data_IF_805281911748
#
_entry.id   IF_805281911748
#
_cell.length_a   1.000
_cell.length_b   1.000
_cell.length_c   1.000
_cell.angle_alpha   90.00
_cell.angle_beta   90.00
_cell.angle_gamma   90.00
#
_symmetry.space_group_name_H-M   'P 1'
#
loop_
_entity.id
_entity.type
_entity.pdbx_description
1 polymer ?
#
# COMPACT_ATOMS: atom_id res chain seq x y z
N UNK A 1 -31.26 -12.56 1.70
CA UNK A 1 -30.80 -12.78 0.19
C UNK A 1 -30.86 -11.25 -0.25
N UNK A 2 -29.44 -10.83 -0.56
CA UNK A 2 -29.04 -10.34 -1.76
C UNK A 2 -28.01 -10.22 -2.20
N UNK A 3 -26.85 -10.83 -2.66
CA UNK A 3 -25.45 -10.67 -3.13
C UNK A 3 -25.22 -9.96 -4.08
N UNK A 4 -24.42 -9.28 -4.09
CA UNK A 4 -23.33 -8.35 -5.23
C UNK A 4 -22.59 -7.66 -4.64
N UNK A 5 -21.40 -8.93 -4.30
CA UNK A 5 -20.40 -8.45 -4.83
C UNK A 5 -19.98 -7.82 -6.05
N UNK A 6 -18.69 -6.60 -6.32
CA UNK A 6 -18.81 -6.38 -7.87
C UNK A 6 -17.97 -7.45 -7.82
N UNK A 7 -18.07 -8.64 -8.59
CA UNK A 7 -17.07 -9.64 -8.90
C UNK A 7 -16.17 -9.13 -10.12
N UNK A 8 -14.98 -9.30 -9.61
CA UNK A 8 -13.76 -9.09 -10.54
C UNK A 8 -14.40 -9.71 -11.69
N UNK A 9 -14.82 -9.24 -13.26
CA UNK A 9 -15.59 -9.97 -13.96
C UNK A 9 -14.54 -11.05 -14.90
N UNK A 10 -13.76 -11.09 -14.30
CA UNK A 10 -12.53 -12.15 -15.21
C UNK A 10 -12.26 -13.31 -14.23
N UNK A 11 -12.64 -13.34 -13.01
CA UNK A 11 -12.64 -14.52 -11.76
C UNK A 11 -13.89 -15.64 -11.85
N UNK A 12 -15.17 -15.17 -12.47
CA UNK A 12 -16.25 -15.97 -12.52
C UNK A 12 -16.11 -16.73 -13.29
N UNK A 13 -16.64 -18.32 -12.96
CA UNK A 13 -16.57 -19.71 -14.02
C UNK A 13 -16.23 -19.26 -15.31
N UNK A 14 -15.83 -20.14 -16.30
CA UNK A 14 -15.54 -19.69 -17.38
C UNK A 14 -16.82 -19.42 -18.44
N UNK A 15 -17.92 -20.24 -18.02
CA UNK A 15 -19.34 -20.23 -18.63
C UNK A 15 -20.09 -19.62 -17.66
N UNK A 16 -19.73 -18.38 -16.81
CA UNK A 16 -20.81 -16.93 -16.38
C UNK A 16 -20.87 -16.36 -17.93
N UNK A 17 -19.43 -16.22 -18.62
CA UNK A 17 -19.68 -15.50 -19.76
C UNK A 17 -21.39 -15.77 -20.89
N UNK A 18 -21.57 -16.76 -20.70
CA UNK A 18 -23.34 -16.96 -21.24
C UNK A 18 -24.50 -16.48 -20.82
N UNK A 19 -24.03 -15.79 -19.57
CA UNK A 19 -25.09 -14.68 -19.23
C UNK A 19 -25.58 -13.76 -19.50
N UNK A 20 -24.51 -13.14 -20.26
CA UNK A 20 -24.83 -11.61 -21.43
C UNK A 20 -24.45 -11.64 -22.79
N UNK A 21 -25.81 -11.51 -23.42
CA UNK A 21 -25.74 -11.47 -24.87
C UNK A 21 -25.12 -10.95 -25.90
N UNK A 22 -24.84 -9.68 -25.44
CA UNK A 22 -23.72 -8.63 -25.88
C UNK A 22 -22.58 -8.97 -25.99
N UNK A 23 -21.97 -10.10 -24.93
CA UNK A 23 -20.42 -10.05 -23.94
C UNK A 23 -20.14 -11.36 -25.55
N UNK A 24 -21.62 -12.14 -25.19
CA UNK A 24 -21.80 -13.21 -25.88
C UNK A 24 -21.69 -13.57 -27.47
N UNK A 25 -21.83 -12.68 -27.95
CA UNK A 25 -22.18 -11.72 -29.66
C UNK A 25 -20.77 -11.30 -29.65
N UNK A 26 -20.06 -10.69 -29.15
CA UNK A 26 -19.10 -9.97 -29.13
C UNK A 26 -17.85 -10.89 -29.31
N UNK A 27 -17.65 -11.66 -28.58
CA UNK A 27 -16.51 -12.84 -28.47
C UNK A 27 -16.54 -13.89 -29.36
N UNK A 28 -17.87 -14.22 -29.49
CA UNK A 28 -18.03 -15.60 -30.32
C UNK A 28 -17.70 -15.48 -31.46
N UNK A 29 -18.43 -13.92 -32.52
CA UNK A 29 -18.28 -13.44 -33.89
C UNK A 29 -17.11 -12.78 -34.19
N UNK A 30 -16.46 -12.82 -33.17
CA UNK A 30 -15.47 -11.76 -33.70
C UNK A 30 -14.32 -12.38 -34.60
N UNK A 31 -14.54 -13.50 -35.47
CA UNK A 31 -14.21 -14.18 -36.40
C UNK A 31 -15.31 -13.44 -37.62
N UNK A 32 -14.43 -13.64 -38.39
CA UNK A 32 -14.65 -12.33 -39.53
C UNK A 32 -15.73 -13.10 -40.73
N UNK A 33 -15.87 -14.54 -40.69
CA UNK A 33 -15.98 -15.51 -41.50
C UNK A 33 -17.50 -15.88 -41.22
N UNK A 34 -17.72 -15.79 -39.57
CA UNK A 34 -19.04 -15.90 -39.51
C UNK A 34 -20.21 -14.97 -39.09
N UNK A 35 -19.42 -13.57 -39.21
CA UNK A 35 -20.65 -12.15 -38.23
C UNK A 35 -21.71 -12.27 -39.68
N UNK A 36 -21.46 -12.26 -40.54
CA UNK A 36 -22.54 -12.11 -41.96
C UNK A 36 -23.58 -12.60 -41.66
N UNK A 37 -23.63 -13.92 -41.63
CA UNK A 37 -24.55 -14.67 -41.87
C UNK A 37 -25.59 -15.47 -40.67
N UNK A 38 -25.30 -14.95 -39.13
CA UNK A 38 -25.75 -15.77 -38.73
C UNK A 38 -26.54 -14.71 -37.40
N UNK A 39 -26.28 -13.10 -37.76
CA UNK A 39 -26.20 -12.11 -37.17
C UNK A 39 -27.83 -11.87 -37.11
N UNK A 40 -28.44 -12.02 -37.84
CA UNK A 40 -29.90 -12.13 -38.42
C UNK A 40 -31.24 -12.86 -37.51
N UNK A 41 -30.31 -14.48 -37.34
CA UNK A 41 -31.12 -15.03 -36.99
C UNK A 41 -31.29 -15.16 -35.40
N UNK A 42 -30.01 -14.47 -34.63
CA UNK A 42 -30.25 -14.04 -33.27
C UNK A 42 -30.75 -13.16 -32.66
N UNK A 43 -31.14 -12.56 -33.23
CA UNK A 43 -32.08 -11.11 -32.42
C UNK A 43 -33.11 -11.45 -31.89
N UNK A 44 -33.80 -12.77 -31.59
CA UNK A 44 -35.02 -12.81 -30.81
C UNK A 44 -34.84 -14.49 -30.34
N UNK A 45 -33.90 -15.11 -29.91
CA UNK A 45 -33.68 -16.25 -29.11
C UNK A 45 -32.48 -16.26 -27.62
N UNK A 46 -33.07 -17.59 -26.97
CA UNK A 46 -32.16 -17.98 -25.97
C UNK A 46 -30.73 -18.44 -26.21
N UNK A 47 -29.87 -17.53 -25.77
CA UNK A 47 -28.46 -17.33 -26.17
C UNK A 47 -27.75 -18.81 -25.42
N UNK A 48 -28.02 -19.23 -24.68
CA UNK A 48 -27.31 -20.78 -23.83
C UNK A 48 -27.23 -21.99 -24.46
N UNK A 49 -28.82 -22.42 -25.40
CA UNK A 49 -28.32 -23.74 -25.79
C UNK A 49 -27.72 -23.60 -26.94
N UNK A 50 -27.59 -22.47 -28.11
CA UNK A 50 -26.91 -22.27 -29.07
C UNK A 50 -25.96 -22.42 -28.86
N UNK A 51 -25.30 -21.56 -27.94
CA UNK A 51 -23.38 -21.22 -27.81
C UNK A 51 -22.90 -22.89 -27.19
N UNK A 52 -23.36 -23.61 -26.35
CA UNK A 52 -23.11 -25.06 -26.22
C UNK A 52 -23.40 -25.95 -27.08
N UNK A 53 -24.28 -25.93 -27.96
CA UNK A 53 -24.04 -26.73 -28.92
C UNK A 53 -22.62 -26.57 -30.05
N UNK A 54 -23.45 -25.06 -30.34
CA UNK A 54 -21.67 -24.70 -31.27
C UNK A 54 -20.38 -24.71 -31.09
N UNK A 55 -20.43 -24.25 -29.45
CA UNK A 55 -19.03 -24.81 -28.90
C UNK A 55 -18.38 -25.72 -29.07
N UNK A 56 -18.96 -27.19 -29.41
CA UNK A 56 -18.93 -28.65 -29.42
C UNK A 56 -18.62 -28.68 -30.80
N UNK A 57 -19.32 -28.17 -31.94
CA UNK A 57 -19.05 -27.85 -33.06
C UNK A 57 -17.89 -27.51 -33.63
N UNK A 58 -17.29 -26.98 -33.55
CA UNK A 58 -16.24 -26.06 -33.42
C UNK A 58 -14.74 -26.71 -32.92
N UNK A 59 -14.98 -27.11 -31.74
CA UNK A 59 -13.89 -27.66 -31.08
C UNK A 59 -12.96 -28.99 -32.07
N UNK A 60 -13.93 -29.05 -33.04
CA UNK A 60 -13.79 -29.90 -34.02
C UNK A 60 -13.10 -30.11 -35.58
N UNK A 61 -12.76 -28.69 -35.74
CA UNK A 61 -12.57 -28.00 -37.20
C UNK A 61 -11.85 -27.07 -36.86
N UNK A 62 -10.19 -27.27 -36.93
CA UNK A 62 -9.07 -26.45 -37.15
C UNK A 62 -9.23 -25.05 -36.73
N UNK A 63 -9.82 -24.10 -35.93
CA UNK A 63 -10.16 -22.64 -35.72
C UNK A 63 -8.88 -22.26 -34.30
N UNK A 64 -8.29 -23.13 -33.39
CA UNK A 64 -7.45 -23.49 -32.69
C UNK A 64 -6.63 -21.93 -32.81
N UNK A 65 -5.73 -22.51 -33.74
CA UNK A 65 -4.27 -21.39 -34.34
C UNK A 65 -4.95 -20.31 -34.39
N UNK A 66 -6.16 -19.76 -34.40
CA UNK A 66 -6.53 -18.04 -35.16
C UNK A 66 -6.67 -17.33 -34.26
N UNK A 67 -7.99 -18.21 -33.27
CA UNK A 67 -8.13 -17.83 -31.53
C UNK A 67 -7.38 -17.48 -30.94
N UNK A 68 -6.49 -18.54 -30.85
CA UNK A 68 -5.19 -18.27 -29.84
C UNK A 68 -4.23 -16.99 -30.21
N UNK A 69 -3.64 -16.78 -32.17
CA UNK A 69 -3.37 -15.91 -31.98
C UNK A 69 -3.99 -14.77 -32.13
N UNK A 70 -5.25 -14.78 -32.01
CA UNK A 70 -6.01 -13.44 -31.65
C UNK A 70 -6.12 -13.08 -30.28
N UNK A 71 -6.12 -14.14 -29.64
CA UNK A 71 -5.81 -13.57 -27.99
C UNK A 71 -4.48 -13.22 -27.80
N UNK A 72 -3.62 -14.02 -28.00
CA UNK A 72 -2.40 -13.54 -27.58
C UNK A 72 -2.03 -11.70 -27.85
N UNK A 73 -2.95 -11.67 -29.47
CA UNK A 73 -2.57 -9.81 -29.44
C UNK A 73 -3.86 -8.88 -29.00
N UNK A 74 -4.51 -9.53 -28.46
CA UNK A 74 -5.49 -8.69 -27.83
C UNK A 74 -4.57 -8.32 -26.08
N UNK A 75 -4.36 -9.51 -25.47
CA UNK A 75 -3.92 -9.73 -24.64
C UNK A 75 -2.63 -8.76 -24.20
N UNK A 76 -1.42 -8.84 -25.15
CA UNK A 76 -0.84 -7.77 -25.68
C UNK A 76 -0.75 -6.45 -25.83
N UNK A 77 -2.47 -6.00 -26.24
CA UNK A 77 -2.51 -4.64 -26.88
C UNK A 77 -3.05 -4.33 -25.54
N UNK A 78 -3.73 -4.97 -24.33
CA UNK A 78 -4.53 -4.76 -23.20
C UNK A 78 -3.61 -4.97 -22.17
N UNK A 79 -2.26 -5.55 -21.99
CA UNK A 79 -1.51 -5.76 -21.25
C UNK A 79 -2.27 -6.88 -20.22
N UNK A 80 -2.56 -7.74 -20.28
CA UNK A 80 -3.41 -8.65 -19.74
C UNK A 80 -2.03 -9.85 -19.23
N UNK A 81 -1.85 -10.28 -18.37
CA UNK A 81 -1.12 -11.51 -18.20
C UNK A 81 -1.73 -12.88 -18.18
N UNK A 82 -0.82 -14.11 -18.45
CA UNK A 82 -1.24 -15.09 -18.86
C UNK A 82 -1.03 -16.33 -17.56
N UNK A 83 -1.90 -16.86 -17.20
CA UNK A 83 -1.78 -18.04 -16.44
C UNK A 83 -1.54 -19.19 -17.02
N UNK A 84 -0.76 -20.44 -16.29
CA UNK A 84 -0.50 -21.66 -16.93
C UNK A 84 -1.85 -22.31 -17.06
N UNK A 85 -3.19 -22.25 -16.17
CA UNK A 85 -4.28 -22.61 -16.38
C UNK A 85 -5.15 -22.23 -17.34
N UNK A 86 -4.70 -20.84 -17.86
CA UNK A 86 -5.29 -20.56 -19.00
C UNK A 86 -4.95 -20.96 -20.93
N UNK A 87 -4.04 -21.86 -20.71
CA UNK A 87 -3.82 -22.42 -21.96
C UNK A 87 -4.76 -23.60 -21.89
N UNK A 88 -4.61 -24.68 -21.06
CA UNK A 88 -5.72 -25.51 -21.49
C UNK A 88 -7.11 -25.35 -21.69
N UNK A 89 -7.86 -24.10 -21.36
CA UNK A 89 -9.00 -23.61 -21.11
C UNK A 89 -8.91 -22.99 -22.64
N UNK A 90 -8.13 -22.25 -23.17
CA UNK A 90 -8.31 -21.86 -24.27
C UNK A 90 -7.84 -22.61 -25.94
N UNK A 91 -7.24 -23.98 -24.97
CA UNK A 91 -7.48 -24.70 -26.23
C UNK A 91 -8.69 -25.80 -26.02
N UNK A 92 -9.15 -25.90 -25.17
CA UNK A 92 -10.43 -26.75 -25.31
C UNK A 92 -11.55 -25.92 -25.59
N UNK A 93 -11.64 -24.90 -24.50
CA UNK A 93 -12.71 -23.50 -25.14
C UNK A 93 -12.39 -22.83 -25.36
N UNK A 94 -11.91 -22.61 -26.47
CA UNK A 94 -11.29 -21.52 -27.29
C UNK A 94 -12.57 -19.78 -27.29
N UNK A 95 -13.67 -20.08 -27.65
CA UNK A 95 -14.82 -19.13 -28.02
C UNK A 95 -14.78 -18.32 -26.76
N UNK A 96 -15.18 -19.34 -25.61
CA UNK A 96 -15.33 -18.19 -24.12
C UNK A 96 -14.13 -17.66 -23.14
N UNK A 97 -12.93 -18.47 -23.77
CA UNK A 97 -12.17 -17.85 -23.21
C UNK A 97 -12.19 -16.22 -24.45
N UNK A 98 -12.60 -15.99 -25.40
CA UNK A 98 -12.30 -14.85 -25.99
C UNK A 98 -13.08 -13.80 -25.59
N UNK A 99 -14.51 -14.59 -24.73
CA UNK A 99 -15.41 -14.05 -24.38
C UNK A 99 -15.12 -13.12 -23.15
N UNK A 100 -14.38 -13.73 -22.39
CA UNK A 100 -13.61 -13.56 -21.31
C UNK A 100 -12.88 -12.42 -21.42
N UNK A 101 -12.40 -12.40 -22.21
CA UNK A 101 -11.03 -11.39 -22.56
C UNK A 101 -11.81 -9.73 -23.24
N UNK A 102 -13.18 -9.80 -23.60
CA UNK A 102 -14.21 -9.10 -24.31
C UNK A 102 -14.31 -8.45 -22.77
N UNK A 103 -14.72 -9.16 -22.30
CA UNK A 103 -15.36 -8.58 -21.11
C UNK A 103 -14.44 -7.91 -19.82
N UNK A 104 -13.67 -8.03 -20.04
CA UNK A 104 -12.34 -7.54 -18.96
C UNK A 104 -12.20 -6.52 -20.03
N UNK A 105 -11.67 -6.19 -21.34
CA UNK A 105 -11.26 -4.82 -22.15
C UNK A 105 -12.73 -3.92 -21.87
N UNK A 106 -14.19 -4.66 -22.19
CA UNK A 106 -15.40 -3.75 -22.25
C UNK A 106 -15.37 -3.03 -20.52
N UNK A 107 -15.17 -3.91 -19.52
CA UNK A 107 -15.28 -3.45 -18.17
C UNK A 107 -13.62 -2.20 -18.25
N UNK A 108 -12.69 -2.30 -18.56
CA UNK A 108 -11.57 -1.03 -18.81
C UNK A 108 -12.03 0.24 -19.60
N UNK A 109 -13.02 0.03 -20.33
CA UNK A 109 -13.21 0.83 -21.56
C UNK A 109 -14.27 1.91 -20.44
N UNK A 110 -15.27 1.69 -19.41
CA UNK A 110 -15.97 1.85 -19.10
C UNK A 110 -15.60 2.70 -17.52
N UNK A 111 -14.62 2.05 -16.67
CA UNK A 111 -13.68 3.33 -15.80
C UNK A 111 -12.38 3.62 -16.08
N UNK A 112 -12.12 4.84 -17.04
CA UNK A 112 -10.61 5.06 -17.60
C UNK A 112 -9.71 5.72 -16.48
N UNK A 113 -10.80 5.69 -15.29
CA UNK A 113 -9.36 6.40 -14.01
C UNK A 113 -9.08 4.98 -13.68
N UNK A 114 -9.06 3.88 -13.87
CA UNK A 114 -8.55 2.80 -13.11
C UNK A 114 -7.61 2.33 -13.92
N UNK A 115 -6.38 3.30 -13.96
CA UNK A 115 -4.88 2.44 -14.08
C UNK A 115 -4.19 2.61 -12.23
N UNK A 116 -4.69 1.50 -11.69
CA UNK A 116 -4.39 0.75 -10.96
C UNK A 116 -3.26 -0.05 -11.88
N UNK A 117 -1.87 0.95 -11.66
CA UNK A 117 -0.76 0.28 -11.80
C UNK A 117 -0.44 -0.42 -10.23
N UNK A 118 -1.12 -1.72 -9.74
CA UNK A 118 -0.49 -2.72 -9.21
C UNK A 118 1.13 -2.53 -8.88
N UNK A 119 1.29 -1.54 -7.14
CA UNK A 119 2.67 -1.31 -7.21
C UNK A 119 3.31 -2.96 -7.45
N UNK A 120 4.18 -2.91 -8.37
CA UNK A 120 5.37 -3.73 -7.78
C UNK A 120 5.95 -3.64 -7.09
N UNK A 121 6.41 -4.59 -5.99
CA UNK A 121 7.32 -4.66 -5.25
C UNK A 121 9.14 -3.98 -5.09
N UNK A 122 9.64 -2.61 -5.07
CA UNK A 122 10.63 -2.24 -5.19
C UNK A 122 10.73 -2.04 -6.80
N UNK A 123 10.83 -0.86 -7.02
CA UNK A 123 11.43 -0.18 -8.49
C UNK A 123 13.04 -0.31 -7.46
N UNK A 124 14.03 -0.55 -7.63
CA UNK A 124 15.11 -0.34 -7.54
C UNK A 124 16.00 0.64 -7.68
N UNK A 125 15.38 1.50 -6.96
CA UNK A 125 16.29 2.78 -6.62
C UNK A 125 18.16 2.95 -6.82
N UNK A 126 18.59 2.54 -8.27
CA UNK A 126 20.19 2.31 -8.82
C UNK A 126 21.16 3.61 -8.68
N UNK A 127 20.29 4.18 -8.79
CA UNK A 127 20.67 5.65 -8.83
C UNK A 127 20.57 6.42 -7.49
N UNK A 128 20.07 6.59 -6.47
CA UNK A 128 19.58 7.43 -5.58
C UNK A 128 20.46 7.12 -4.31
N UNK A 129 21.50 8.48 -4.09
CA UNK A 129 22.27 8.04 -3.00
C UNK A 129 21.31 8.61 -1.55
N UNK A 130 21.05 7.96 -0.74
CA UNK A 130 20.08 8.19 0.43
C UNK A 130 20.84 8.45 1.60
N UNK A 131 21.16 9.97 2.34
CA UNK A 131 21.68 10.64 3.80
C UNK A 131 21.03 10.84 4.62
N UNK A 132 21.11 10.24 5.35
CA UNK A 132 20.70 10.57 6.65
C UNK A 132 21.15 11.50 8.12
N UNK A 133 20.42 12.40 8.24
CA UNK A 133 21.18 13.46 9.23
C UNK A 133 20.16 13.10 10.32
N UNK A 134 20.65 12.20 11.15
CA UNK A 134 20.48 11.70 12.89
C UNK A 134 20.70 10.17 12.53
N UNK A 135 21.46 9.20 13.15
CA UNK A 135 21.74 8.00 12.77
C UNK A 135 21.42 7.66 13.95
N UNK A 136 20.00 7.69 14.38
CA UNK A 136 19.23 7.56 15.85
C UNK A 136 18.68 5.82 15.45
N UNK A 137 17.37 6.05 16.51
CA UNK A 137 16.52 4.57 16.10
C UNK A 137 15.77 4.78 14.60
N UNK A 138 14.85 5.38 13.95
CA UNK A 138 14.78 5.71 13.58
C UNK A 138 14.87 5.55 12.21
N UNK A 139 16.21 6.27 11.82
CA UNK A 139 16.99 6.25 10.99
C UNK A 139 17.81 4.36 10.67
N UNK A 140 17.73 4.02 11.46
CA UNK A 140 18.22 2.63 11.98
C UNK A 140 17.14 1.45 11.04
N UNK A 141 15.77 2.18 11.63
CA UNK A 141 14.60 1.20 10.91
C UNK A 141 14.25 1.58 9.70
N UNK A 142 14.30 2.68 9.26
CA UNK A 142 14.20 2.98 8.04
C UNK A 142 15.30 2.49 7.09
N UNK A 143 16.55 2.66 7.28
CA UNK A 143 17.60 2.10 6.70
C UNK A 143 18.23 0.59 6.25
N UNK A 144 17.41 -0.31 7.41
CA UNK A 144 17.48 -1.79 7.63
C UNK A 144 16.12 -1.94 6.28
N UNK A 145 15.54 -1.60 6.92
CA UNK A 145 13.99 -1.65 5.83
C UNK A 145 14.61 -1.53 4.42
N UNK A 146 15.06 -0.62 4.23
CA UNK A 146 15.46 -0.19 2.56
C UNK A 146 16.32 -1.26 1.89
N UNK A 147 17.36 -1.89 2.84
CA UNK A 147 17.86 -2.69 2.35
C UNK A 147 17.45 -4.14 2.20
N UNK A 148 16.94 -4.36 3.22
CA UNK A 148 16.18 -5.59 2.82
C UNK A 148 15.24 -5.41 2.26
N UNK A 149 14.72 -4.85 1.62
CA UNK A 149 13.67 -4.63 0.92
C UNK A 149 14.06 -4.45 -0.86
N UNK A 150 15.85 -4.47 -0.88
CA UNK A 150 16.19 -3.95 -2.10
C UNK A 150 15.87 -2.76 -2.69
N UNK A 151 15.76 -1.92 -1.60
CA UNK A 151 15.07 -0.82 -2.55
C UNK A 151 15.97 0.17 -3.27
N UNK A 152 17.41 -0.11 -2.32
CA UNK A 152 19.13 0.08 -2.52
C UNK A 152 19.22 -0.95 -3.04
N UNK A 153 20.36 -0.97 -4.45
CA UNK A 153 21.10 -1.85 -4.68
C UNK A 153 22.44 -1.84 -3.97
N UNK A 154 22.97 -1.09 -3.12
CA UNK A 154 23.99 -1.71 -2.59
C UNK A 154 23.91 -0.84 -1.30
N UNK A 155 24.58 -1.14 -0.16
CA UNK A 155 24.65 -0.14 1.16
C UNK A 155 25.47 0.81 1.22
N UNK A 156 26.44 1.21 0.22
CA UNK A 156 27.11 2.32 0.08
C UNK A 156 26.24 3.35 -0.79
N UNK A 157 25.12 3.31 -1.36
CA UNK A 157 24.33 3.82 -1.59
C UNK A 157 23.31 4.86 -0.43
N UNK A 158 23.88 4.53 1.15
CA UNK A 158 23.27 4.55 2.37
C UNK A 158 24.42 5.59 2.90
N UNK A 159 24.70 6.50 3.58
CA UNK A 159 25.23 7.35 4.38
C UNK A 159 24.48 7.73 5.76
N UNK A 160 24.91 7.79 6.93
CA UNK A 160 24.47 8.69 7.83
C UNK A 160 25.29 9.36 8.62
N UNK A 161 24.64 10.55 9.35
CA UNK A 161 25.51 11.49 10.31
C UNK A 161 24.99 11.32 11.56
N UNK A 162 25.88 11.30 12.35
CA UNK A 162 25.38 11.37 14.29
C UNK A 162 26.57 12.15 15.30
N UNK A 163 26.07 13.10 16.44
CA UNK A 163 27.35 13.40 16.72
C UNK A 163 27.36 12.38 18.11
N UNK A 164 26.43 11.45 17.98
CA UNK A 164 26.68 10.23 19.11
C UNK A 164 27.75 9.11 18.84
N UNK A 165 28.56 9.41 19.01
CA UNK A 165 29.30 8.22 18.59
C UNK A 165 29.07 6.52 18.45
N UNK A 166 28.26 6.38 19.73
CA UNK A 166 27.66 5.13 19.60
C UNK A 166 26.53 4.83 18.91
N UNK A 167 25.87 5.99 18.35
CA UNK A 167 24.74 5.63 17.28
C UNK A 167 25.41 5.48 16.05
N UNK A 168 26.23 5.92 15.67
CA UNK A 168 27.19 6.03 14.95
C UNK A 168 27.75 4.27 14.46
N UNK A 169 28.73 3.67 15.63
CA UNK A 169 28.70 2.35 15.74
C UNK A 169 27.91 2.02 15.73
N UNK A 170 26.40 1.67 16.12
CA UNK A 170 25.10 0.76 16.07
C UNK A 170 25.01 0.76 14.49
N UNK A 171 24.74 1.81 14.29
CA UNK A 171 24.50 1.59 12.44
C UNK A 171 25.07 1.36 11.99
N UNK A 172 26.60 1.03 11.86
CA UNK A 172 27.59 0.77 10.46
C UNK A 172 27.34 -1.14 11.60
N UNK A 173 27.61 -1.18 12.82
CA UNK A 173 27.78 -2.49 13.10
C UNK A 173 26.25 -3.47 12.58
N UNK A 174 25.29 -2.92 12.43
CA UNK A 174 24.03 -3.86 12.55
C UNK A 174 23.74 -3.72 11.07
N UNK A 175 23.87 -2.10 10.39
CA UNK A 175 23.44 -2.22 9.01
C UNK A 175 24.13 -1.85 7.96
N UNK A 176 26.02 -1.98 8.11
CA UNK A 176 26.36 -2.29 7.37
C UNK A 176 26.91 -0.78 6.63
N UNK A 177 26.25 0.29 7.13
CA UNK A 177 26.26 2.02 6.26
C UNK A 177 27.53 2.20 6.49
N UNK A 178 27.86 3.43 5.87
CA UNK A 178 29.01 4.20 6.17
C UNK A 178 28.22 5.30 7.02
N UNK A 179 29.08 5.81 8.14
CA UNK A 179 28.64 6.83 9.04
C UNK A 179 29.96 7.85 9.58
N UNK A 180 29.74 9.18 9.43
CA UNK A 180 30.59 10.35 9.89
C UNK A 180 29.73 11.32 10.95
N UNK A 181 30.88 11.74 11.55
CA UNK A 181 30.29 13.22 12.45
C UNK A 181 29.74 14.31 11.82
N UNK A 182 30.24 14.36 10.67
CA UNK A 182 29.94 15.64 9.76
C UNK A 182 28.58 15.95 8.91
N UNK A 183 27.97 16.61 9.02
CA UNK A 183 26.30 16.59 8.14
C UNK A 183 26.75 17.08 6.72
N UNK A 184 27.83 17.75 6.43
CA UNK A 184 28.09 18.10 5.48
C UNK A 184 28.61 17.34 4.46
N UNK A 185 29.49 16.02 5.09
CA UNK A 185 29.69 15.04 3.87
C UNK A 185 28.22 14.39 3.66
N UNK A 186 27.67 14.37 4.35
CA UNK A 186 26.21 13.18 3.94
C UNK A 186 25.81 14.45 3.08
N UNK A 187 25.76 15.50 2.58
CA UNK A 187 24.90 16.37 2.06
C UNK A 187 25.85 16.19 1.03
N UNK A 188 26.35 16.31 0.77
CA UNK A 188 27.82 16.15 -0.44
C UNK A 188 27.73 14.56 -0.94
N UNK A 189 27.19 13.77 -0.52
CA UNK A 189 27.75 12.40 -1.20
C UNK A 189 25.73 11.62 -1.03
N UNK A 190 24.72 12.29 -1.28
CA UNK A 190 23.59 11.63 -1.02
C UNK A 190 23.04 12.91 -1.54
N UNK A 191 21.53 12.91 -2.75
CA UNK A 191 20.38 13.11 -3.68
C UNK A 191 19.18 13.34 -2.98
N UNK A 192 18.91 12.30 -1.93
CA UNK A 192 17.66 12.53 -0.97
C UNK A 192 18.29 12.43 0.40
N UNK A 193 18.02 13.26 1.29
CA UNK A 193 18.37 13.32 2.53
C UNK A 193 17.19 13.09 3.48
N UNK A 194 17.41 12.66 4.12
CA UNK A 194 16.14 12.37 5.70
C UNK A 194 17.04 13.07 6.54
N UNK A 195 15.60 14.24 7.44
CA UNK A 195 16.06 14.68 8.67
C UNK A 195 15.85 13.73 9.61
N UNK A 196 16.68 13.12 10.39
CA UNK A 196 16.45 12.20 11.37
C UNK A 196 16.36 12.03 12.94
N UNK A 197 16.97 13.41 13.10
CA UNK A 197 16.94 14.24 14.04
C UNK A 197 15.97 14.37 15.27
N UNK A 198 16.30 14.89 16.34
CA UNK A 198 15.27 15.30 17.29
C UNK A 198 14.84 16.05 16.76
N UNK A 199 13.17 17.24 16.94
CA UNK A 199 12.68 18.25 16.83
C UNK A 199 13.31 19.70 17.37
N UNK A 200 14.14 19.48 18.33
CA UNK A 200 14.85 20.53 18.94
C UNK A 200 16.06 20.89 18.41
N UNK A 201 16.79 19.89 17.37
CA UNK A 201 17.94 19.71 17.06
C UNK A 201 17.64 19.87 15.60
N UNK A 202 17.04 19.99 14.78
CA UNK A 202 16.68 20.38 13.18
C UNK A 202 17.11 21.86 13.22
N UNK A 203 16.76 22.76 13.77
CA UNK A 203 17.44 24.37 13.56
C UNK A 203 19.00 24.00 13.21
N UNK A 204 19.81 23.52 14.38
CA UNK A 204 21.19 23.12 14.15
C UNK A 204 21.36 23.06 13.05
N UNK A 205 21.15 21.67 12.81
CA UNK A 205 21.55 20.67 11.45
C UNK A 205 21.37 21.98 10.03
N UNK A 206 19.85 22.10 10.21
CA UNK A 206 19.43 22.92 8.88
C UNK A 206 20.43 23.84 8.63
N UNK A 207 20.97 24.65 9.99
CA UNK A 207 21.98 25.81 9.29
C UNK A 207 23.41 25.46 9.02
N UNK A 208 23.86 24.32 9.82
CA UNK A 208 24.96 23.75 9.72
C UNK A 208 25.51 22.99 7.84
N UNK A 209 24.30 22.71 7.73
CA UNK A 209 24.31 22.19 6.30
C UNK A 209 23.84 22.77 5.00
N UNK A 210 23.15 24.07 5.17
CA UNK A 210 23.06 24.93 4.40
C UNK A 210 23.70 25.84 3.17
N UNK A 211 25.14 26.09 3.51
CA UNK A 211 25.73 26.10 2.85
C UNK A 211 26.05 24.85 1.48
N UNK A 212 26.13 23.62 2.12
CA UNK A 212 26.55 22.40 1.20
C UNK A 212 25.21 22.20 0.44
N UNK A 213 24.13 22.28 0.87
CA UNK A 213 22.85 22.54 0.41
C UNK A 213 22.67 23.15 -1.33
N UNK A 214 22.19 22.27 -1.93
CA UNK A 214 21.92 23.11 -3.25
C UNK A 214 20.68 22.19 -3.99
N UNK A 215 20.06 23.14 -3.70
CA UNK A 215 17.83 22.99 -4.59
C UNK A 215 18.24 21.81 -5.45
N UNK A 216 18.93 21.91 -6.43
CA UNK A 216 18.67 21.52 -7.60
C UNK A 216 19.22 20.08 -7.28
N UNK A 217 20.10 19.61 -6.87
CA UNK A 217 20.97 18.52 -6.20
C UNK A 217 19.94 17.60 -5.14
N UNK A 218 19.35 18.38 -4.84
CA UNK A 218 19.26 17.45 -3.09
C UNK A 218 17.27 17.88 -2.81
N UNK A 219 16.73 16.75 -2.29
CA UNK A 219 15.87 16.57 -2.29
C UNK A 219 15.82 16.32 -0.08
N UNK A 220 15.05 17.30 0.31
CA UNK A 220 14.98 17.28 2.19
C UNK A 220 13.67 16.51 2.25
N UNK A 221 13.71 15.13 3.51
CA UNK A 221 12.68 14.65 3.90
C UNK A 221 12.83 14.77 5.30
N UNK A 222 11.48 15.28 5.66
CA UNK A 222 11.69 15.38 7.17
C UNK A 222 10.80 14.36 7.91
N UNK A 223 11.47 14.06 8.77
CA UNK A 223 10.57 12.92 9.52
C UNK A 223 10.24 13.30 10.91
N UNK A 224 11.09 14.59 11.36
CA UNK A 224 10.76 15.33 12.36
C UNK A 224 9.36 15.66 12.66
N UNK A 225 8.80 15.32 13.80
CA UNK A 225 7.65 15.84 14.67
C UNK A 225 7.62 17.01 14.94
N UNK A 226 6.26 17.48 14.49
CA UNK A 226 5.89 19.41 14.29
C UNK A 226 7.03 20.18 14.22
N UNK A 227 7.84 20.07 13.15
CA UNK A 227 8.35 20.81 12.57
C UNK A 227 7.78 20.90 10.97
N UNK A 228 7.28 22.37 10.75
CA UNK A 228 6.40 22.65 9.03
C UNK A 228 7.39 22.59 8.31
N UNK A 229 7.05 22.32 7.07
CA UNK A 229 7.69 22.35 5.61
C UNK A 229 8.36 23.72 5.73
N UNK A 230 7.13 24.49 5.83
CA UNK A 230 7.56 26.35 5.65
C UNK A 230 8.78 26.67 6.78
N UNK A 231 8.43 26.32 7.91
CA UNK A 231 9.82 26.54 8.88
C UNK A 231 10.88 25.84 8.58
N UNK A 232 10.67 24.28 8.12
CA UNK A 232 12.53 23.89 7.22
C UNK A 232 13.15 25.05 6.20
N UNK A 233 12.19 25.32 5.33
CA UNK A 233 12.27 26.05 4.31
C UNK A 233 13.12 27.49 4.52
N UNK A 234 12.61 27.93 5.47
CA UNK A 234 13.43 28.99 6.14
C UNK A 234 14.90 29.18 6.16
N UNK A 235 14.89 27.99 6.75
CA UNK A 235 16.70 27.34 7.11
C UNK A 235 17.12 27.35 6.33
N UNK A 236 16.57 26.78 4.59
CA UNK A 236 17.36 26.58 3.46
C UNK A 236 17.87 27.46 2.55
N UNK A 237 18.45 27.47 1.47
CA UNK A 237 18.47 28.18 0.70
C UNK A 237 16.95 28.72 -0.13
N UNK A 238 16.79 29.64 -0.89
CA UNK A 238 15.73 30.02 -2.24
C UNK A 238 15.35 28.49 -2.45
N UNK A 239 14.06 28.03 -3.27
CA UNK A 239 13.82 27.22 -3.99
C UNK A 239 14.08 25.36 -3.38
N UNK A 240 14.70 25.47 -2.06
CA UNK A 240 14.81 24.28 -1.80
C UNK A 240 13.23 23.40 -1.81
N UNK A 241 13.57 21.81 -2.40
CA UNK A 241 12.55 21.13 -2.51
C UNK A 241 12.58 20.09 -1.19
N UNK A 242 11.78 20.73 -0.11
CA UNK A 242 11.35 19.35 0.83
C UNK A 242 10.30 19.21 1.01
N UNK A 243 9.82 17.76 1.56
CA UNK A 243 8.65 16.81 1.98
C UNK A 243 8.80 16.76 3.31
N UNK A 244 7.60 16.88 3.94
CA UNK A 244 7.21 16.40 5.60
C UNK A 244 6.74 15.07 5.49
N UNK A 245 7.23 14.14 6.10
CA UNK A 245 6.73 12.55 5.93
C UNK A 245 6.60 12.07 7.49
N UNK A 246 5.48 11.64 7.73
CA UNK A 246 5.13 10.90 9.58
C UNK A 246 5.45 9.41 9.17
N UNK A 247 6.79 8.59 9.29
CA UNK A 247 6.12 7.64 9.40
C UNK A 247 6.07 6.96 10.88
N UNK A 248 6.03 5.82 11.35
CA UNK A 248 6.13 5.16 12.55
C UNK A 248 6.86 4.20 12.88
N UNK A 249 6.87 3.34 13.97
CA UNK A 249 8.41 2.52 14.33
C UNK A 249 7.81 1.34 13.72
N UNK A 250 6.66 0.91 12.98
CA UNK A 250 6.47 -0.59 12.44
C UNK A 250 7.02 -0.38 10.80
N UNK A 251 7.80 0.70 10.53
CA UNK A 251 9.40 0.04 9.56
C UNK A 251 10.26 -1.01 9.92
N UNK A 252 10.38 -1.22 11.39
CA UNK A 252 10.98 -2.47 11.64
C UNK A 252 10.62 -3.82 10.90
N UNK A 253 9.21 -3.49 10.94
CA UNK A 253 8.76 -5.23 10.24
C UNK A 253 8.01 -4.89 9.36
N UNK A 254 8.44 -3.88 8.40
CA UNK A 254 8.29 -3.48 6.67
C UNK A 254 6.82 -2.77 7.01
N UNK A 255 6.36 -2.81 7.87
CA UNK A 255 4.39 -2.09 8.14
C UNK A 255 4.30 -0.87 8.96
N UNK A 256 5.45 -0.07 8.22
CA UNK A 256 4.59 1.26 8.51
C UNK A 256 3.56 1.97 7.77
N UNK A 257 2.79 2.65 8.03
CA UNK A 257 1.86 3.19 7.69
C UNK A 257 2.47 4.88 7.79
N UNK A 258 2.45 5.58 6.41
CA UNK A 258 2.96 6.88 6.52
C UNK A 258 2.50 7.87 5.72
N UNK A 259 2.45 9.17 5.42
CA UNK A 259 1.38 10.07 4.61
C UNK A 259 2.86 11.17 4.81
N UNK A 260 2.71 11.89 3.40
CA UNK A 260 3.28 12.95 3.26
C UNK A 260 2.91 14.17 3.00
N UNK A 261 3.32 15.41 3.69
CA UNK A 261 3.04 16.61 2.80
C UNK A 261 4.47 17.56 1.86
N UNK A 262 4.00 17.65 1.05
CA UNK A 262 5.06 18.39 0.51
C UNK A 262 5.16 20.31 0.36
N UNK A 263 6.96 20.74 0.62
CA UNK A 263 7.16 21.80 0.10
C UNK A 263 6.58 22.57 -0.83
N UNK A 264 7.28 24.03 -0.81
CA UNK A 264 6.32 24.99 -1.84
C UNK A 264 6.90 24.17 -3.38
N UNK A 265 8.61 23.78 -3.33
CA UNK A 265 9.16 23.93 -4.44
C UNK A 265 9.25 22.28 -4.59
N UNK A 266 8.85 21.58 -3.95
CA UNK A 266 8.79 19.96 -4.16
C UNK A 266 7.99 19.07 -5.71
N UNK A 267 8.86 18.59 -6.65
CA UNK A 267 7.85 18.30 -7.96
C UNK A 267 7.42 17.08 -7.62
N UNK A 268 6.53 16.79 -8.88
CA UNK A 268 6.00 15.82 -9.21
C UNK A 268 6.96 14.49 -8.87
N UNK A 269 8.22 14.58 -9.30
CA UNK A 269 9.49 13.23 -9.11
C UNK A 269 9.13 13.17 -7.37
N UNK A 270 9.61 14.05 -7.26
CA UNK A 270 10.10 14.20 -5.62
C UNK A 270 8.73 14.04 -4.63
N UNK A 271 7.61 14.07 -4.81
CA UNK A 271 6.68 13.20 -4.90
C UNK A 271 6.28 11.66 -4.56
N UNK A 272 6.45 11.53 -5.97
CA UNK A 272 6.35 9.94 -6.36
C UNK A 272 7.45 9.22 -6.11
N UNK A 273 9.17 9.74 -5.73
CA UNK A 273 10.28 9.08 -4.95
C UNK A 273 9.67 9.40 -3.37
N UNK A 274 8.87 9.73 -2.91
CA UNK A 274 8.89 9.70 -1.43
C UNK A 274 8.03 8.60 -1.30
N UNK A 275 6.64 8.55 -1.82
CA UNK A 275 5.71 7.74 -2.34
C UNK A 275 6.39 6.12 -2.39
N UNK A 276 7.00 6.34 -3.09
CA UNK A 276 8.16 4.86 -3.54
C UNK A 276 8.41 4.75 -2.40
N UNK A 277 9.86 5.24 -1.48
CA UNK A 277 10.57 5.57 -0.65
C UNK A 277 9.54 4.68 0.41
N UNK A 278 8.79 5.01 0.79
CA UNK A 278 7.29 5.19 2.11
C UNK A 278 6.60 4.06 1.57
N UNK A 279 6.49 3.28 0.72
CA UNK A 279 5.33 2.18 -0.04
C UNK A 279 6.05 1.33 0.31
N UNK A 280 7.76 1.22 0.24
CA UNK A 280 8.53 0.03 0.32
C UNK A 280 9.06 -0.57 1.83
N UNK A 281 8.71 0.76 3.19
CA UNK A 281 8.93 0.53 4.45
C UNK A 281 7.73 -0.36 4.93
N UNK A 282 6.82 -0.03 4.24
CA UNK A 282 4.87 -0.06 4.65
C UNK A 282 3.96 0.14 3.62
N UNK A 283 3.03 0.62 4.10
CA UNK A 283 2.34 1.63 3.32
C UNK A 283 2.30 3.51 3.38
N UNK A 284 2.49 3.82 2.12
CA UNK A 284 2.36 5.27 1.87
C UNK A 284 0.79 5.74 1.71
N UNK A 285 -0.08 6.44 2.16
CA UNK A 285 -1.57 7.04 2.03
C UNK A 285 -1.66 8.36 1.02
N UNK A 286 -0.36 8.70 0.07
CA UNK A 286 0.06 9.74 -0.22
C UNK A 286 0.06 11.12 0.18
N UNK A 287 0.05 12.27 -0.52
CA UNK A 287 0.02 13.62 0.26
C UNK A 287 -1.91 13.99 0.71
N UNK A 288 -1.10 14.36 1.55
CA UNK A 288 -2.45 15.52 2.49
C UNK A 288 -1.79 16.45 2.49
N UNK A 289 -3.00 17.49 3.47
CA UNK A 289 -3.02 18.97 3.73
C UNK A 289 -1.53 18.75 4.98
N UNK A 290 -0.61 19.19 5.14
CA UNK A 290 0.28 19.24 6.23
C UNK A 290 -0.62 19.72 7.83
N UNK A 291 -1.75 20.79 7.76
CA UNK A 291 -2.36 20.32 9.03
C UNK A 291 -2.80 19.35 9.32
N UNK A 292 -2.90 18.22 8.76
CA UNK A 292 -3.57 17.05 9.27
C UNK A 292 -2.62 16.18 9.72
N UNK A 293 -1.10 16.41 9.35
CA UNK A 293 0.03 15.86 10.01
C UNK A 293 -0.08 15.41 11.79
N UNK A 294 -0.73 16.61 12.35
CA UNK A 294 -0.64 16.27 13.68
C UNK A 294 -1.46 15.26 14.47
N UNK A 295 -2.68 15.27 13.31
CA UNK A 295 -4.03 14.66 13.55
C UNK A 295 -3.28 12.99 13.00
N UNK A 296 -2.57 12.88 12.22
CA UNK A 296 -1.71 11.44 11.88
C UNK A 296 -0.28 11.11 12.87
N UNK A 297 0.31 11.87 13.30
CA UNK A 297 1.27 11.69 14.12
C UNK A 297 0.24 11.01 15.73
N UNK A 298 -1.00 11.44 15.84
CA UNK A 298 -1.48 11.02 16.73
C UNK A 298 -2.47 9.44 16.47
N UNK A 299 -3.17 9.57 15.28
CA UNK A 299 -3.35 8.46 15.03
C UNK A 299 -2.38 6.81 14.90
N UNK A 300 -1.49 7.39 13.41
CA UNK A 300 -0.52 6.20 13.08
C UNK A 300 0.87 6.18 13.35
N UNK A 301 1.01 7.14 14.22
CA UNK A 301 2.59 7.93 14.94
C UNK A 301 2.45 7.08 16.10
N UNK A 302 1.51 7.41 16.76
CA UNK A 302 1.35 7.13 18.29
C UNK A 302 0.39 5.88 18.41
N UNK A 303 -0.38 5.19 17.49
CA UNK A 303 -1.09 3.99 17.41
C UNK A 303 0.03 3.22 17.62
N UNK A 304 1.04 2.36 17.25
CA UNK A 304 1.68 1.33 18.01
C UNK A 304 1.55 1.32 19.73
N UNK A 305 1.25 2.36 19.61
CA UNK A 305 1.86 2.34 21.85
C UNK A 305 0.17 2.36 22.18
N UNK A 306 -0.81 2.65 21.67
CA UNK A 306 -2.43 2.47 22.06
C UNK A 306 -2.86 0.75 21.57
N UNK A 307 -2.51 0.42 20.42
CA UNK A 307 -2.37 -1.11 20.14
C UNK A 307 -1.72 -2.10 20.89
N UNK A 308 -0.54 -1.85 21.56
CA UNK A 308 0.07 -2.66 22.84
C UNK A 308 -0.88 -2.58 24.06
N UNK A 309 -1.03 -1.41 24.47
CA UNK A 309 -2.32 -1.09 25.51
C UNK A 309 -2.85 -2.20 25.17
N UNK A 310 -3.82 -2.59 24.04
CA UNK A 310 -5.02 -3.06 24.07
C UNK A 310 -4.53 -4.89 23.70
N UNK A 311 -3.96 -5.11 22.99
CA UNK A 311 -2.89 -6.65 23.04
C UNK A 311 -2.37 -6.92 24.46
N UNK A 312 -2.31 -6.50 25.52
CA UNK A 312 -1.78 -6.26 27.03
C UNK A 312 -2.98 -6.73 27.85
N UNK A 313 -4.02 -5.86 27.54
CA UNK A 313 -5.56 -5.92 28.37
C UNK A 313 -6.09 -7.23 28.14
N UNK A 314 -6.03 -7.04 26.70
CA UNK A 314 -6.92 -8.92 26.49
C UNK A 314 -6.42 -10.11 26.61
N UNK A 315 -4.53 -10.09 26.77
CA UNK A 315 -3.67 -11.20 27.02
C UNK A 315 -4.20 -10.96 28.83
N UNK A 316 -4.07 -10.18 29.46
CA UNK A 316 -4.43 -10.23 30.87
C UNK A 316 -5.77 -10.73 31.22
N UNK A 317 -6.95 -10.40 30.31
CA UNK A 317 -8.02 -11.24 30.35
C UNK A 317 -8.30 -12.06 30.48
N UNK A 318 -7.61 -12.85 29.98
CA UNK A 318 -7.09 -14.46 28.69
C UNK A 318 -6.74 -15.03 29.91
N UNK A 319 -5.17 -14.52 30.46
CA UNK A 319 -4.52 -15.15 31.85
C UNK A 319 -6.04 -15.32 33.29
N UNK A 320 -6.35 -14.15 33.19
CA UNK A 320 -7.69 -14.07 34.35
C UNK A 320 -8.53 -15.12 34.08
N UNK A 321 -9.36 -15.81 32.89
CA UNK A 321 -9.79 -17.08 32.51
C UNK A 321 -8.79 -17.63 32.33
N UNK A 322 -7.59 -18.15 32.75
CA UNK A 322 -6.90 -19.39 33.07
C UNK A 322 -5.71 -20.07 31.99
N UNK A 323 -5.77 -18.98 30.65
CA UNK A 323 -4.26 -19.22 29.71
C UNK A 323 -3.31 -18.60 29.97
N UNK A 324 -2.06 -19.71 30.14
CA UNK A 324 -0.35 -18.81 29.95
C UNK A 324 0.01 -17.76 29.33
N UNK A 325 0.43 -17.07 30.53
CA UNK A 325 0.74 -15.53 29.92
C UNK A 325 1.37 -15.92 28.20
N UNK A 326 1.99 -16.80 27.86
CA UNK A 326 3.17 -16.34 26.60
C UNK A 326 1.58 -16.66 25.77
N UNK A 327 0.50 -17.82 25.66
CA UNK A 327 -0.03 -18.38 25.10
C UNK A 327 -1.09 -17.05 24.82
N UNK A 328 -1.71 -16.43 25.86
CA UNK A 328 -2.31 -15.32 25.71
C UNK A 328 -2.17 -14.22 25.13
N UNK A 329 -0.69 -13.70 25.06
CA UNK A 329 0.01 -12.91 24.28
C UNK A 329 -0.22 -13.37 22.82
N UNK A 330 0.28 -14.34 22.80
CA UNK A 330 0.13 -15.07 21.06
C UNK A 330 -0.76 -14.67 20.53
N UNK A 331 -2.04 -14.95 21.46
CA UNK A 331 -3.14 -15.29 20.57
C UNK A 331 -3.84 -13.87 20.47
N UNK A 332 -3.48 -12.70 21.42
CA UNK A 332 -4.24 -11.23 21.21
C UNK A 332 -3.55 -10.92 20.16
N UNK A 333 -2.36 -10.81 20.02
CA UNK A 333 -1.28 -9.81 18.92
C UNK A 333 -1.77 -10.45 17.31
N UNK A 334 -1.89 -12.58 17.41
CA UNK A 334 -1.99 -12.75 15.67
C UNK A 334 -3.47 -12.29 15.60
N UNK A 335 -4.51 -12.40 17.07
CA UNK A 335 -6.06 -11.67 16.52
C UNK A 335 -5.95 -10.43 15.97
N UNK A 336 -5.59 -9.35 16.52
CA UNK A 336 -5.06 -8.12 16.54
C UNK A 336 -4.82 -8.40 15.03
N UNK A 337 -3.55 -9.01 14.70
CA UNK A 337 -2.76 -9.22 13.02
C UNK A 337 -3.97 -9.55 12.13
N UNK A 338 -4.90 -10.46 12.06
CA UNK A 338 -5.54 -11.17 11.43
C UNK A 338 -7.29 -10.02 11.27
N UNK A 339 -7.55 -9.40 11.75
CA UNK A 339 -8.32 -8.53 11.92
C UNK A 339 -8.02 -7.33 11.46
N UNK A 340 -6.38 -6.59 11.46
CA UNK A 340 -6.01 -5.43 11.08
C UNK A 340 -6.17 -5.78 9.43
N UNK A 341 -5.63 -7.38 8.86
CA UNK A 341 -5.60 -7.46 7.70
C UNK A 341 -6.97 -7.88 6.75
N UNK A 342 -7.93 -8.36 7.90
CA UNK A 342 -9.44 -8.52 7.28
C UNK A 342 -9.91 -6.61 6.46
N UNK A 343 -10.03 -5.68 7.73
CA UNK A 343 -9.81 -4.32 7.48
C UNK A 343 -9.31 -4.15 6.35
N UNK A 344 -8.00 -4.65 5.73
CA UNK A 344 -7.53 -3.76 4.93
C UNK A 344 -7.60 -4.46 3.67
N UNK A 345 -8.19 -5.29 3.84
CA UNK A 345 -8.81 -6.35 2.47
C UNK A 345 -9.48 -5.34 1.32
N UNK A 346 -8.64 -5.05 0.40
CA UNK A 346 -9.30 -4.05 -0.33
C UNK A 346 -10.68 -5.38 -1.29
N UNK A 347 -10.20 -5.92 -1.40
CA UNK A 347 -11.50 -6.79 -1.98
C UNK A 347 -12.63 -7.44 -1.58
N UNK A 348 -12.26 -7.06 -0.03
CA UNK A 348 -14.00 -7.46 0.52
C UNK A 348 -14.06 -6.45 1.41
N UNK A 349 -13.57 -5.34 1.57
CA UNK A 349 -13.91 -3.74 1.84
C UNK A 349 -15.05 -3.58 2.78
N UNK A 350 -14.61 -4.67 3.99
CA UNK A 350 -15.39 -4.65 5.19
C UNK A 350 -15.47 -3.34 6.01
N UNK A 351 -16.80 -2.59 6.26
CA UNK A 351 -16.94 -1.43 7.58
C UNK A 351 -16.49 -2.26 8.46
N UNK A 352 -15.79 -1.57 9.39
CA UNK A 352 -15.79 -2.31 10.35
C UNK A 352 -16.87 -2.40 11.53
N UNK A 353 -18.07 -1.89 11.55
CA UNK A 353 -19.20 -2.75 11.70
C UNK A 353 -20.20 -3.95 11.23
N UNK A 354 -19.46 -4.24 10.05
CA UNK A 354 -20.13 -5.35 9.38
C UNK A 354 -18.99 -6.27 10.05
N UNK A 355 -17.47 -6.55 9.64
CA UNK A 355 -16.53 -7.60 10.51
C UNK A 355 -17.08 -7.79 12.20
N UNK A 356 -17.37 -6.79 12.86
CA UNK A 356 -18.30 -6.98 14.23
C UNK A 356 -19.48 -7.96 14.08
N UNK A 357 -20.18 -7.67 13.23
CA UNK A 357 -21.38 -7.83 13.12
C UNK A 357 -21.38 -9.38 12.35
N UNK A 358 -20.25 -10.07 12.10
CA UNK A 358 -20.07 -11.09 11.15
C UNK A 358 -19.51 -12.00 12.15
N UNK A 359 -19.05 -11.64 13.09
CA UNK A 359 -18.59 -12.74 14.92
C UNK A 359 -19.20 -12.26 15.67
N UNK A 360 -20.12 -11.46 15.90
CA UNK A 360 -21.26 -11.46 16.91
C UNK A 360 -22.37 -12.46 16.76
N UNK A 361 -22.23 -13.40 17.01
CA UNK A 361 -23.49 -14.36 16.90
C UNK A 361 -24.87 -13.95 17.88
N UNK A 362 -26.29 -14.61 17.31
CA UNK A 362 -27.23 -13.91 18.62
C UNK A 362 -26.57 -14.85 19.85
N UNK A 363 -26.70 -14.48 20.98
CA UNK A 363 -26.65 -15.32 22.19
C UNK A 363 -25.10 -15.46 22.51
N UNK A 364 -24.12 -15.53 21.56
CA UNK A 364 -22.82 -15.86 21.59
C UNK A 364 -21.60 -15.07 22.46
N UNK A 365 -20.88 -15.66 22.74
CA UNK A 365 -19.82 -15.05 23.65
C UNK A 365 -19.50 -13.48 23.12
N UNK A 366 -19.17 -13.55 22.00
CA UNK A 366 -18.38 -12.20 21.24
C UNK A 366 -19.60 -10.99 21.58
N UNK A 367 -20.73 -10.74 21.62
CA UNK A 367 -21.87 -9.85 21.93
C UNK A 367 -22.07 -9.93 23.37
N UNK A 368 -21.30 -10.72 23.75
CA UNK A 368 -21.37 -10.06 25.47
C UNK A 368 -20.16 -9.63 25.56
N UNK A 369 -19.03 -9.89 25.03
CA UNK A 369 -17.86 -8.87 25.36
C UNK A 369 -17.95 -8.15 24.68
N UNK A 370 -19.02 -7.29 23.86
CA UNK A 370 -18.89 -6.26 23.33
C UNK A 370 -20.00 -5.71 24.30
N UNK A 371 -21.31 -6.07 24.87
CA UNK A 371 -21.62 -5.51 25.50
C UNK A 371 -21.00 -4.77 26.71
N UNK A 372 -20.16 -5.37 27.09
CA UNK A 372 -19.11 -5.04 28.32
C UNK A 372 -18.06 -3.54 27.65
N UNK A 373 -17.66 -3.75 26.42
CA UNK A 373 -16.97 -2.72 25.86
C UNK A 373 -17.71 -1.36 25.68
N UNK A 374 -18.72 -1.74 25.65
CA UNK A 374 -19.65 -0.62 25.54
C UNK A 374 -20.04 -0.17 26.49
N UNK A 375 -20.34 -0.81 27.43
CA UNK A 375 -20.91 -0.15 28.77
C UNK A 375 -19.68 0.58 29.55
N UNK A 376 -17.88 0.18 28.90
CA UNK A 376 -16.63 0.96 29.43
C UNK A 376 -16.56 2.42 28.41
N UNK A 377 -17.70 2.17 27.57
CA UNK A 377 -17.32 3.21 26.47
C UNK A 377 -15.69 3.60 25.90
N UNK A 378 -15.61 2.42 25.43
CA UNK A 378 -14.19 1.78 24.44
C UNK A 378 -14.47 3.07 23.73
N UNK A 379 -15.49 2.72 22.80
CA UNK A 379 -15.28 4.37 21.20
C UNK A 379 -14.78 5.59 21.93
N UNK A 380 -15.73 5.72 22.78
CA UNK A 380 -15.03 7.56 23.47
C UNK A 380 -13.92 7.64 23.53
N UNK A 381 -13.44 6.51 24.61
CA UNK A 381 -11.61 6.57 25.04
C UNK A 381 -10.91 6.96 24.14
N UNK A 382 -10.96 6.23 22.95
CA UNK A 382 -10.20 5.88 21.74
C UNK A 382 -10.55 7.28 21.28
N UNK A 383 -11.77 7.37 20.62
CA UNK A 383 -11.65 8.84 20.12
C UNK A 383 -11.03 10.21 21.12
N UNK A 384 -11.05 10.20 22.09
CA UNK A 384 -10.60 11.45 23.26
C UNK A 384 -9.00 11.09 22.88
N UNK A 385 -8.49 10.11 22.96
CA UNK A 385 -7.12 9.39 23.02
C UNK A 385 -6.25 10.27 21.36
N UNK A 386 -7.31 10.17 20.49
CA UNK A 386 -6.58 10.52 19.43
C UNK A 386 -6.40 11.92 19.20
N UNK A 387 -7.90 12.47 19.99
CA UNK A 387 -7.80 14.18 20.09
C UNK A 387 -7.02 14.71 20.95
N UNK A 388 -6.97 14.43 22.33
CA UNK A 388 -5.91 15.13 23.17
C UNK A 388 -4.26 14.40 22.76
N UNK A 389 -3.86 13.71 21.85
CA UNK A 389 -2.40 13.43 21.33
C UNK A 389 -2.52 14.30 20.28
N UNK A 390 -3.50 14.75 19.06
CA UNK A 390 -3.75 15.84 18.38
C UNK A 390 -3.43 17.14 18.94
N UNK A 391 -3.88 17.72 20.09
CA UNK A 391 -3.65 18.78 20.43
C UNK A 391 -2.32 19.01 21.38
N UNK A 392 -1.66 17.62 21.92
CA UNK A 392 -0.40 18.04 22.18
C UNK A 392 0.33 17.96 21.00
N UNK A 393 0.03 17.34 20.10
CA UNK A 393 1.08 17.66 18.66
C UNK A 393 0.97 19.21 18.55
N UNK A 394 0.15 19.56 18.23
CA UNK A 394 -0.29 20.50 17.93
C UNK A 394 0.41 21.75 19.03
N UNK A 395 0.84 21.77 20.29
CA UNK A 395 1.29 22.75 20.68
C UNK A 395 2.99 22.44 21.01
N UNK A 396 3.34 21.21 20.42
CA UNK A 396 4.60 21.26 20.16
C UNK A 396 5.17 21.41 19.23
N UNK A 397 4.62 21.77 17.66
CA UNK A 397 4.83 22.40 16.63
C UNK A 397 5.21 23.54 16.60
N UNK A 398 6.56 23.82 15.62
CA UNK A 398 6.99 25.21 15.50
C UNK A 398 7.32 25.44 14.24
#
# INVERSE_FOLDING_TARGET
MNTDSQKEPWRESLFNVCSSSSICCKGIFCTPCLFGTNAVKISNASCCVYCCAYSILISCLSCGLVHMRMRAKMREKYGLEEKPSDFLAACILSPLAVCQETREIISREKNPTEKVRTSQPGETLSHVKIGFLGAGRMCQALARSLIEQNVVSSKDQIIASDVDENQRKIATSQLGITTTADNKQVVKQSSLLILAVKPKDVESVLNDIRESFIPQNHLLVSIAAGIRTTTIEKFLKPNSRVVRVMPNIACLVNASCSVYASGQCATDEDRSLVNAIFSSVGSCEGEIDENLLNVVTALSGSGPAYFSVMVEALADGAVKAGLSRPLALALASKTMFGTAKMLLDKEQQFHPSQLKDAVASPGGTTIYGLEIMEKAAVRAALMETVTAATDRAAQLES
#
